data_IF_327227956043
#
_entry.id   IF_327227956043
#
_cell.length_a   1.000
_cell.length_b   1.000
_cell.length_c   1.000
_cell.angle_alpha   90.00
_cell.angle_beta   90.00
_cell.angle_gamma   90.00
#
_symmetry.space_group_name_H-M   'P 1'
#
loop_
_entity.id
_entity.type
_entity.pdbx_description
1 polymer ?
#
# COMPACT_ATOMS: atom_id res chain seq x y z
N UNK A 1 -21.92 9.64 -19.13
CA UNK A 1 -21.48 8.83 -20.60
C UNK A 1 -19.87 9.55 -20.62
N UNK A 2 -19.61 8.00 -19.93
CA UNK A 2 -17.66 7.82 -20.55
C UNK A 2 -17.69 6.08 -19.83
N UNK A 3 -18.82 5.09 -20.25
CA UNK A 3 -18.28 4.02 -19.93
C UNK A 3 -18.97 3.31 -21.47
N UNK A 4 -18.84 3.69 -22.76
CA UNK A 4 -19.21 3.44 -24.06
C UNK A 4 -18.23 3.02 -25.26
N UNK A 5 -16.89 3.71 -24.77
CA UNK A 5 -16.03 4.06 -26.14
C UNK A 5 -14.18 3.21 -25.51
N UNK A 6 -15.12 1.98 -25.28
CA UNK A 6 -13.68 1.01 -25.15
C UNK A 6 -14.23 -0.42 -25.89
N UNK A 7 -15.23 0.29 -27.23
CA UNK A 7 -15.26 -1.34 -28.24
C UNK A 7 -14.68 -0.68 -29.55
N UNK A 8 -14.01 0.24 -30.11
CA UNK A 8 -14.01 0.62 -30.95
C UNK A 8 -12.64 0.36 -31.46
N UNK A 9 -11.78 -0.59 -30.97
CA UNK A 9 -10.45 -1.41 -31.75
C UNK A 9 -10.21 -2.83 -31.25
N UNK A 10 -11.07 -3.79 -32.15
CA UNK A 10 -11.00 -5.10 -32.33
C UNK A 10 -9.32 -5.52 -32.31
N UNK A 11 -8.76 -4.75 -33.33
CA UNK A 11 -6.99 -5.39 -33.49
C UNK A 11 -6.20 -5.70 -32.93
N UNK A 12 -6.15 -4.64 -31.77
CA UNK A 12 -5.20 -4.84 -30.52
C UNK A 12 -5.34 -5.79 -29.34
N UNK A 13 -6.60 -6.05 -29.53
CA UNK A 13 -6.83 -7.13 -28.16
C UNK A 13 -6.56 -8.62 -29.07
N UNK A 14 -7.23 -8.60 -30.41
CA UNK A 14 -6.98 -9.77 -31.14
C UNK A 14 -5.39 -10.24 -31.45
N UNK A 15 -4.44 -9.59 -31.44
CA UNK A 15 -2.89 -9.40 -31.78
C UNK A 15 -2.42 -10.11 -30.27
N UNK A 16 -2.79 -9.40 -29.23
CA UNK A 16 -2.34 -10.02 -28.30
C UNK A 16 -2.77 -11.34 -27.56
N UNK A 17 -4.04 -11.81 -27.53
CA UNK A 17 -4.11 -13.20 -27.48
C UNK A 17 -4.44 -14.29 -28.76
N UNK A 18 -3.81 -13.79 -29.77
CA UNK A 18 -3.40 -14.43 -31.11
C UNK A 18 -1.92 -15.01 -30.73
N UNK A 19 -1.21 -13.64 -30.70
CA UNK A 19 0.40 -14.18 -30.27
C UNK A 19 1.05 -15.02 -28.67
N UNK A 20 0.04 -14.78 -27.88
CA UNK A 20 -0.13 -15.53 -26.76
C UNK A 20 -0.59 -16.42 -26.53
N UNK A 21 -1.21 -17.16 -27.66
CA UNK A 21 -1.74 -18.12 -28.19
C UNK A 21 -0.91 -19.25 -28.64
N UNK A 22 -0.14 -18.44 -29.74
CA UNK A 22 1.38 -18.97 -31.22
C UNK A 22 2.08 -19.27 -29.99
N UNK A 23 2.54 -18.52 -28.92
CA UNK A 23 3.37 -18.40 -27.98
C UNK A 23 3.75 -19.85 -27.18
N UNK A 24 2.05 -19.66 -26.63
CA UNK A 24 2.04 -21.18 -25.66
C UNK A 24 1.75 -22.44 -26.66
N UNK A 25 1.79 -22.30 -27.66
CA UNK A 25 2.06 -23.77 -28.35
C UNK A 25 3.42 -24.30 -28.68
N UNK A 26 4.23 -23.23 -28.85
CA UNK A 26 5.57 -23.97 -29.09
C UNK A 26 6.43 -23.69 -27.79
N UNK A 27 5.73 -23.59 -26.55
CA UNK A 27 6.53 -24.20 -25.28
C UNK A 27 6.07 -25.43 -24.99
N UNK A 28 7.12 -26.35 -24.61
CA UNK A 28 7.00 -27.77 -24.16
C UNK A 28 6.16 -27.88 -23.09
N UNK A 29 4.98 -28.85 -23.26
CA UNK A 29 3.94 -29.09 -21.64
C UNK A 29 4.31 -29.24 -20.79
N UNK A 30 4.78 -28.08 -19.63
CA UNK A 30 5.37 -28.12 -18.44
C UNK A 30 4.37 -28.66 -17.83
N UNK A 31 4.27 -30.16 -18.07
CA UNK A 31 3.16 -30.77 -16.89
C UNK A 31 3.77 -30.60 -15.31
N UNK A 32 3.37 -29.01 -14.63
CA UNK A 32 3.38 -29.09 -13.59
C UNK A 32 1.66 -28.83 -13.24
N UNK A 33 1.44 -29.81 -12.37
CA UNK A 33 0.62 -29.99 -11.09
C UNK A 33 0.72 -28.52 -10.29
N UNK A 34 0.63 -27.40 -10.74
CA UNK A 34 0.81 -26.19 -10.10
C UNK A 34 0.06 -26.26 -8.42
N UNK A 35 1.51 -26.79 -7.82
CA UNK A 35 1.23 -26.51 -6.78
C UNK A 35 0.72 -24.35 -6.79
N UNK A 36 -0.33 -24.75 -6.00
CA UNK A 36 -0.59 -23.23 -5.23
C UNK A 36 0.57 -22.76 -4.97
N UNK A 37 1.26 -21.61 -5.17
CA UNK A 37 2.42 -21.06 -4.46
C UNK A 37 2.25 -21.35 -2.93
N UNK A 38 3.10 -22.28 -2.18
CA UNK A 38 2.96 -22.77 -0.74
C UNK A 38 3.04 -21.62 0.07
N UNK A 39 2.12 -20.36 0.03
CA UNK A 39 1.81 -19.94 1.38
C UNK A 39 2.55 -20.48 2.52
N UNK A 40 4.16 -21.07 2.55
CA UNK A 40 4.44 -21.39 3.35
C UNK A 40 5.12 -20.64 4.89
N UNK A 41 3.89 -20.15 5.55
CA UNK A 41 3.80 -19.61 6.73
C UNK A 41 4.05 -20.72 7.63
N UNK A 42 4.62 -20.40 8.72
CA UNK A 42 5.40 -21.11 10.03
C UNK A 42 3.69 -21.70 10.52
N UNK A 43 4.00 -23.21 10.62
CA UNK A 43 2.66 -23.57 11.45
C UNK A 43 2.62 -22.69 12.95
N UNK A 44 1.56 -22.27 13.08
CA UNK A 44 0.78 -21.04 14.13
C UNK A 44 0.49 -22.57 15.38
N UNK A 45 1.52 -23.16 15.96
CA UNK A 45 1.29 -23.99 17.08
C UNK A 45 0.39 -23.43 17.83
N UNK A 46 -0.50 -22.17 18.28
CA UNK A 46 -0.76 -21.60 19.31
C UNK A 46 -1.76 -20.66 18.98
N UNK A 47 -2.87 -20.42 19.66
CA UNK A 47 -3.89 -19.09 19.20
C UNK A 47 -2.58 -17.73 19.67
N UNK A 48 -2.46 -16.83 18.47
CA UNK A 48 -1.57 -15.50 18.79
C UNK A 48 -2.36 -14.71 19.24
N UNK A 49 -1.42 -13.71 20.29
CA UNK A 49 -2.38 -12.33 20.47
C UNK A 49 -2.05 -11.32 19.04
N UNK A 50 -3.02 -10.48 18.91
CA UNK A 50 -2.99 -9.96 17.32
C UNK A 50 -1.79 -9.10 17.20
N UNK A 51 -1.07 -8.67 18.57
CA UNK A 51 -0.05 -8.58 18.30
C UNK A 51 1.14 -9.05 18.07
N UNK A 52 1.13 -10.17 18.03
CA UNK A 52 2.25 -11.06 17.58
C UNK A 52 1.67 -11.17 16.06
N UNK A 53 0.69 -11.62 15.83
CA UNK A 53 0.79 -11.58 14.04
C UNK A 53 1.33 -10.84 12.89
N UNK A 54 1.71 -9.04 13.87
CA UNK A 54 2.30 -9.17 12.96
C UNK A 54 4.08 -8.90 13.26
N UNK A 55 4.26 -9.82 13.56
CA UNK A 55 5.69 -10.54 13.81
C UNK A 55 5.83 -12.08 12.87
N UNK A 56 4.51 -12.50 12.21
CA UNK A 56 5.15 -14.03 11.15
C UNK A 56 5.57 -13.02 10.16
N UNK A 57 6.80 -13.73 10.21
CA UNK A 57 7.24 -13.46 8.82
C UNK A 57 6.96 -14.46 7.47
N UNK A 58 6.44 -13.29 6.80
CA UNK A 58 5.10 -13.60 5.39
C UNK A 58 6.23 -13.53 4.25
N UNK A 59 6.89 -12.37 3.88
CA UNK A 59 8.00 -12.62 2.97
C UNK A 59 9.34 -13.40 2.98
N UNK A 60 10.00 -13.41 1.92
CA UNK A 60 11.07 -14.31 1.77
C UNK A 60 11.97 -13.10 2.52
N UNK A 61 12.27 -11.58 2.16
CA UNK A 61 12.74 -10.83 3.26
C UNK A 61 12.50 -10.38 4.28
N UNK A 62 11.89 -11.58 5.28
CA UNK A 62 11.78 -11.62 6.92
C UNK A 62 12.30 -12.57 7.03
N UNK A 63 12.69 -13.32 6.35
CA UNK A 63 13.41 -14.66 7.29
C UNK A 63 14.71 -14.75 6.32
N UNK A 64 15.31 -13.78 7.78
CA UNK A 64 17.12 -13.40 8.28
C UNK A 64 17.63 -14.48 9.00
N UNK A 65 18.78 -14.80 8.62
CA UNK A 65 19.89 -15.63 9.42
C UNK A 65 20.13 -14.88 10.61
N UNK A 66 20.25 -14.92 11.63
CA UNK A 66 21.03 -14.49 12.88
C UNK A 66 22.53 -13.40 12.40
N UNK A 67 23.39 -13.69 11.69
CA UNK A 67 24.02 -13.03 11.04
C UNK A 67 23.80 -11.97 10.40
N UNK A 68 22.80 -12.14 9.71
CA UNK A 68 21.48 -10.91 8.76
C UNK A 68 20.84 -9.84 9.21
N UNK A 69 20.69 -10.13 10.65
CA UNK A 69 19.57 -10.06 12.03
C UNK A 69 20.62 -8.80 12.06
N UNK A 70 21.36 -9.64 12.96
CA UNK A 70 22.58 -8.41 13.39
C UNK A 70 23.50 -7.15 12.42
N UNK A 71 23.77 -7.72 11.52
CA UNK A 71 23.84 -6.74 10.47
C UNK A 71 23.07 -5.69 9.69
N UNK A 72 21.65 -6.40 9.63
CA UNK A 72 20.51 -5.50 8.82
C UNK A 72 19.91 -4.69 10.02
N UNK A 73 19.67 -5.53 11.17
CA UNK A 73 19.08 -4.61 12.60
C UNK A 73 20.06 -4.72 13.37
N UNK A 74 21.17 -4.00 13.83
CA UNK A 74 21.63 -4.25 15.20
C UNK A 74 21.36 -3.60 15.97
N UNK A 75 21.01 -4.18 17.13
CA UNK A 75 20.43 -3.99 18.48
C UNK A 75 20.50 -2.64 19.17
N UNK A 76 21.63 -2.08 18.44
CA UNK A 76 22.68 -0.47 19.04
C UNK A 76 22.14 0.32 18.00
N UNK A 77 21.16 -0.05 17.20
CA UNK A 77 20.98 1.29 16.39
C UNK A 77 19.90 1.36 16.12
N UNK A 78 19.28 2.35 16.29
CA UNK A 78 17.78 2.86 16.27
C UNK A 78 17.71 3.91 15.13
N UNK A 79 16.70 4.28 14.68
CA UNK A 79 16.44 5.59 14.01
C UNK A 79 15.51 6.62 14.86
N UNK A 80 15.43 7.93 14.32
CA UNK A 80 14.86 9.34 15.14
C UNK A 80 13.93 8.71 15.46
N UNK A 81 13.03 7.76 15.79
CA UNK A 81 11.94 7.36 16.71
C UNK A 81 12.56 6.32 17.75
N UNK A 82 13.71 5.77 17.78
CA UNK A 82 13.61 4.77 18.45
C UNK A 82 13.74 3.44 18.40
N UNK A 83 13.18 3.54 17.00
CA UNK A 83 13.28 2.12 16.12
C UNK A 83 13.94 1.45 15.88
N UNK A 84 14.09 0.09 15.31
CA UNK A 84 15.21 -1.24 14.98
C UNK A 84 15.74 -0.26 13.41
N UNK A 85 17.02 0.50 13.15
CA UNK A 85 17.20 0.64 11.94
C UNK A 85 17.29 -0.46 10.79
N UNK A 86 16.28 -0.17 9.81
CA UNK A 86 16.64 -0.83 8.90
C UNK A 86 17.99 -0.90 7.42
N UNK A 87 18.64 -1.44 7.95
CA UNK A 87 19.85 -1.19 6.99
C UNK A 87 19.88 -2.16 5.48
N UNK A 88 19.11 -2.70 5.20
CA UNK A 88 18.74 -3.26 3.90
C UNK A 88 19.27 -2.17 2.96
N UNK A 89 19.85 -3.24 1.84
CA UNK A 89 20.74 -1.83 0.97
C UNK A 89 19.29 -1.94 -0.12
N UNK A 90 17.99 -2.80 -0.03
CA UNK A 90 16.63 -2.61 -0.98
C UNK A 90 15.90 -3.67 0.10
N UNK A 91 14.60 -2.62 -0.22
CA UNK A 91 13.35 -2.62 0.24
C UNK A 91 12.29 -2.40 -0.76
N UNK A 92 10.97 -2.57 -0.40
CA UNK A 92 10.14 -2.25 -1.01
C UNK A 92 9.75 -0.58 -2.11
N UNK A 93 10.49 0.33 -1.01
CA UNK A 93 10.34 1.86 -1.61
C UNK A 93 11.02 1.68 -2.92
N UNK A 94 12.17 0.85 -3.31
CA UNK A 94 13.47 0.60 -4.70
C UNK A 94 12.75 -0.33 -5.51
N UNK A 95 11.74 -1.65 -5.07
CA UNK A 95 11.42 -2.54 -6.11
C UNK A 95 10.34 -2.02 -6.92
N UNK A 96 10.95 -2.66 -8.45
CA UNK A 96 10.08 -2.58 -9.65
C UNK A 96 8.91 -3.36 -9.58
N UNK A 97 8.60 -3.34 -11.05
CA UNK A 97 7.40 -4.15 -10.87
C UNK A 97 7.56 -5.61 -11.19
N UNK A 98 8.56 -6.06 -11.76
CA UNK A 98 9.03 -7.39 -12.08
C UNK A 98 9.28 -7.77 -10.73
N UNK A 99 9.97 -7.41 -10.07
CA UNK A 99 10.62 -7.58 -8.28
C UNK A 99 9.27 -7.50 -7.41
N UNK A 100 8.11 -6.53 -7.77
CA UNK A 100 7.28 -7.13 -6.32
C UNK A 100 7.20 -8.25 -6.18
N UNK A 101 6.57 -9.02 -4.80
CA UNK A 101 6.42 -10.14 -4.42
C UNK A 101 4.78 -9.74 -4.33
N UNK A 102 3.90 -11.54 -5.10
CA UNK A 102 2.84 -10.93 -4.91
C UNK A 102 2.27 -11.43 -3.32
N UNK A 103 2.82 -11.46 -2.29
CA UNK A 103 2.24 -11.32 -1.03
C UNK A 103 2.70 -9.69 -0.86
N UNK A 104 3.43 -8.97 -0.80
CA UNK A 104 3.82 -7.39 -0.58
C UNK A 104 2.69 -6.42 -1.23
N UNK A 105 2.53 -7.27 -2.84
CA UNK A 105 1.48 -6.42 -3.48
C UNK A 105 -0.17 -6.47 -2.88
N UNK A 106 -0.20 -7.81 -2.10
CA UNK A 106 -1.75 -7.96 -1.60
C UNK A 106 -1.88 -7.12 -0.25
N UNK A 107 -0.63 -7.43 0.56
CA UNK A 107 -0.53 -6.63 1.20
C UNK A 107 -0.73 -5.34 1.31
N UNK A 108 0.05 -4.83 0.39
CA UNK A 108 -0.04 -2.79 0.39
C UNK A 108 -1.35 -2.78 -0.30
N UNK A 109 -2.31 -2.99 -1.13
CA UNK A 109 -3.33 -2.99 -1.08
C UNK A 109 -4.63 -3.21 -0.36
N UNK A 110 -4.28 -4.32 0.54
CA UNK A 110 -5.29 -4.48 1.42
C UNK A 110 -5.55 -3.43 2.87
N UNK A 111 -3.65 -2.85 3.50
CA UNK A 111 -3.91 -2.06 4.10
C UNK A 111 -4.33 -0.72 3.75
N UNK A 112 -3.83 -0.53 2.23
CA UNK A 112 -3.78 1.19 1.81
C UNK A 112 -5.05 1.46 1.14
N UNK A 113 -6.02 0.48 1.12
CA UNK A 113 -7.31 0.55 -0.21
C UNK A 113 -7.68 -0.19 0.82
N UNK A 114 -8.16 -1.42 0.80
CA UNK A 114 -8.68 -2.37 0.87
C UNK A 114 -9.54 -1.96 2.06
N UNK A 115 -8.98 -1.91 3.53
CA UNK A 115 -9.45 -1.47 4.90
C UNK A 115 -9.97 -0.58 4.76
N UNK A 116 -9.29 0.85 4.36
CA UNK A 116 -9.71 2.03 4.36
C UNK A 116 -11.41 2.13 4.25
N UNK A 117 -11.42 1.50 2.63
CA UNK A 117 -13.18 1.09 1.93
C UNK A 117 -14.18 0.17 2.57
N UNK A 118 -13.67 -0.54 3.57
CA UNK A 118 -13.95 -1.63 4.32
C UNK A 118 -14.60 -0.83 5.65
N UNK A 119 -13.64 -0.30 6.15
CA UNK A 119 -13.90 0.80 7.56
C UNK A 119 -14.78 1.56 7.27
N UNK A 120 -14.99 2.59 6.02
CA UNK A 120 -15.88 3.49 5.52
C UNK A 120 -17.08 2.48 5.52
N UNK A 121 -17.49 1.41 4.46
CA UNK A 121 -18.60 0.84 4.56
C UNK A 121 -19.27 0.50 5.67
N UNK A 122 -18.46 0.05 6.98
CA UNK A 122 -19.28 -0.49 8.20
C UNK A 122 -19.43 0.52 8.91
N UNK A 123 -18.64 1.97 9.13
CA UNK A 123 -19.18 2.93 9.97
C UNK A 123 -19.99 4.09 9.16
N UNK A 124 -20.25 4.00 8.15
CA UNK A 124 -21.18 4.72 7.33
C UNK A 124 -22.46 4.99 8.34
N UNK A 125 -23.36 3.89 8.73
CA UNK A 125 -24.33 3.99 9.86
C UNK A 125 -23.97 4.87 10.99
N UNK A 126 -23.32 3.99 11.68
CA UNK A 126 -22.79 5.19 13.21
C UNK A 126 -22.44 6.25 12.70
N UNK A 127 -21.76 6.87 11.86
CA UNK A 127 -21.54 8.63 11.61
C UNK A 127 -22.53 9.47 11.29
N UNK A 128 -23.26 8.64 10.26
CA UNK A 128 -24.77 9.38 9.95
C UNK A 128 -25.27 9.23 10.93
N UNK A 129 -25.54 8.57 12.06
CA UNK A 129 -26.34 8.66 13.48
C UNK A 129 -25.76 10.25 14.71
N UNK A 130 -24.42 10.37 14.80
CA UNK A 130 -23.91 10.57 15.35
C UNK A 130 -23.69 12.25 14.83
N UNK A 131 -24.18 12.82 13.26
CA UNK A 131 -24.56 13.92 13.03
C UNK A 131 -25.64 14.55 13.83
N UNK A 132 -26.92 13.72 14.40
CA UNK A 132 -27.84 14.39 14.72
C UNK A 132 -27.66 14.10 16.47
N UNK A 133 -26.97 13.69 17.24
CA UNK A 133 -26.76 13.40 18.70
C UNK A 133 -25.43 14.13 19.14
N UNK A 134 -24.10 14.38 18.36
CA UNK A 134 -22.82 14.58 19.20
C UNK A 134 -21.83 15.07 18.54
N UNK A 135 -22.45 15.57 16.94
CA UNK A 135 -21.45 16.34 16.08
C UNK A 135 -22.44 16.86 15.35
N UNK A 136 -22.60 18.24 15.69
CA UNK A 136 -23.66 19.07 15.00
C UNK A 136 -23.22 20.11 13.72
N UNK A 137 -21.73 19.88 13.45
CA UNK A 137 -20.92 20.12 12.50
C UNK A 137 -21.06 18.90 11.34
N UNK A 138 -21.39 17.68 11.52
CA UNK A 138 -21.09 16.56 10.66
C UNK A 138 -20.24 15.83 11.25
N UNK A 139 -20.12 14.73 10.65
CA UNK A 139 -18.89 13.51 10.87
C UNK A 139 -17.94 13.58 10.00
N UNK A 140 -16.84 13.21 9.91
CA UNK A 140 -15.40 13.21 8.66
C UNK A 140 -14.82 12.11 9.07
N UNK A 141 -14.46 11.76 7.67
CA UNK A 141 -13.68 10.14 6.98
C UNK A 141 -12.55 11.51 6.64
N UNK A 142 -11.43 11.27 7.05
CA UNK A 142 -10.07 11.35 6.58
C UNK A 142 -9.10 10.71 6.58
N UNK A 143 -9.05 10.12 4.68
CA UNK A 143 -8.24 9.59 4.40
C UNK A 143 -6.38 9.56 4.24
N UNK A 144 -6.03 8.88 4.79
CA UNK A 144 -4.11 9.42 4.48
C UNK A 144 -3.24 9.04 3.59
N UNK A 145 -3.32 10.24 2.33
CA UNK A 145 -2.97 9.76 1.29
C UNK A 145 -1.43 10.27 0.92
N UNK A 146 -0.58 10.11 -0.18
CA UNK A 146 0.16 10.91 -0.59
C UNK A 146 0.52 11.95 -2.24
N UNK A 147 1.82 12.06 -2.62
CA UNK A 147 2.04 12.69 -3.70
C UNK A 147 1.86 11.54 -4.48
N UNK A 148 2.35 10.02 -4.60
CA UNK A 148 2.28 9.20 -5.05
C UNK A 148 0.94 8.36 -5.55
N UNK A 149 -0.25 9.14 -4.99
CA UNK A 149 -1.58 8.40 -5.70
C UNK A 149 -2.02 9.77 -6.48
N UNK A 150 -1.33 10.77 -7.04
CA UNK A 150 -1.66 11.53 -7.85
C UNK A 150 -1.54 11.59 -9.02
N UNK A 151 -2.01 11.51 -10.04
CA UNK A 151 -2.39 10.81 -11.24
C UNK A 151 -1.32 12.25 -12.24
N UNK A 152 -0.92 13.26 -11.63
CA UNK A 152 -0.55 14.74 -12.08
C UNK A 152 0.87 14.81 -11.06
N UNK A 153 1.34 13.99 -10.69
CA UNK A 153 2.67 14.32 -9.79
C UNK A 153 3.55 14.47 -10.96
N UNK A 154 4.57 15.08 -10.76
CA UNK A 154 5.69 15.67 -11.40
C UNK A 154 6.75 14.32 -11.74
N UNK A 155 6.85 13.77 -10.93
CA UNK A 155 7.72 12.50 -11.32
C UNK A 155 7.39 10.89 -10.90
N UNK A 156 7.60 9.86 -11.80
CA UNK A 156 7.84 8.32 -11.41
C UNK A 156 8.53 8.01 -11.82
N UNK A 157 9.57 7.20 -10.77
CA UNK A 157 10.82 6.28 -11.28
C UNK A 157 10.52 4.87 -11.55
N UNK A 158 9.50 4.21 -11.83
CA UNK A 158 9.21 2.86 -11.99
C UNK A 158 9.41 2.03 -10.53
N UNK A 159 9.91 2.48 -9.81
CA UNK A 159 10.04 1.64 -8.24
C UNK A 159 8.42 1.87 -7.55
N UNK A 160 7.88 1.43 -6.32
CA UNK A 160 7.20 1.45 -5.45
C UNK A 160 5.55 1.48 -6.05
N UNK A 161 5.54 1.09 -7.38
CA UNK A 161 4.50 0.92 -8.13
C UNK A 161 2.86 0.56 -7.32
N UNK A 162 3.01 -0.59 -6.60
CA UNK A 162 1.68 -0.89 -5.43
C UNK A 162 1.54 -0.17 -4.41
N UNK A 163 2.37 0.45 -4.21
CA UNK A 163 2.30 1.51 -3.27
C UNK A 163 1.23 2.86 -3.84
N UNK A 164 1.53 3.12 -5.36
CA UNK A 164 1.73 4.61 -5.71
C UNK A 164 -0.20 4.24 -6.35
N UNK A 165 -0.31 2.66 -6.77
CA UNK A 165 -2.02 2.42 -7.11
C UNK A 165 -2.30 2.52 -5.89
N UNK A 166 -2.27 2.05 -4.69
CA UNK A 166 -3.12 1.45 -3.45
C UNK A 166 -3.48 2.91 -2.86
N UNK A 167 -2.45 3.96 -2.74
CA UNK A 167 -2.96 5.73 -2.57
C UNK A 167 -3.60 6.25 -3.48
N UNK A 168 -3.54 6.12 -4.85
CA UNK A 168 -4.47 6.22 -5.90
C UNK A 168 -5.89 5.46 -6.34
N UNK A 169 -5.68 4.21 -5.55
CA UNK A 169 -7.66 4.07 -5.35
C UNK A 169 -8.03 4.45 -4.15
N UNK A 170 -7.06 4.58 -2.75
CA UNK A 170 -7.49 5.47 -1.66
C UNK A 170 -7.90 6.50 -2.21
N UNK A 171 -7.35 7.83 -3.13
CA UNK A 171 -7.77 8.76 -3.66
C UNK A 171 -9.51 8.86 -4.77
N UNK A 172 -9.42 7.56 -5.41
CA UNK A 172 -10.62 7.30 -6.14
C UNK A 172 -12.07 6.55 -5.51
N UNK A 173 -11.37 6.57 -3.94
CA UNK A 173 -12.96 6.44 -2.82
C UNK A 173 -12.73 7.28 -2.97
N UNK A 174 -12.11 8.09 -1.97
CA UNK A 174 -12.45 9.27 -1.63
C UNK A 174 -13.19 10.43 -2.51
N UNK A 175 -13.12 10.50 -3.69
CA UNK A 175 -13.94 10.95 -5.10
C UNK A 175 -14.88 10.45 -5.00
N UNK A 176 -14.82 9.14 -5.18
CA UNK A 176 -16.47 8.96 -5.43
C UNK A 176 -17.38 8.40 -4.36
N UNK A 177 -17.00 8.88 -3.72
CA UNK A 177 -18.09 8.55 -2.51
C UNK A 177 -18.32 10.25 -1.28
N UNK A 178 -17.21 10.91 -1.84
CA UNK A 178 -17.71 12.65 -0.91
C UNK A 178 -18.83 12.59 -1.16
N UNK A 179 -19.38 13.17 -2.39
CA UNK A 179 -20.58 13.89 -3.27
C UNK A 179 -22.17 12.95 -2.53
N UNK A 180 -22.36 11.87 -2.03
CA UNK A 180 -23.14 11.17 -1.85
C UNK A 180 -23.30 10.79 -0.41
N UNK A 181 -22.01 11.06 0.30
CA UNK A 181 -21.88 11.06 2.02
C UNK A 181 -22.75 12.27 2.21
N UNK A 182 -22.13 13.19 1.70
CA UNK A 182 -22.26 14.76 2.38
C UNK A 182 -23.91 15.38 2.49
N UNK A 183 -24.77 13.93 1.51
CA UNK A 183 -26.46 14.26 2.12
C UNK A 183 -26.42 13.65 3.24
N UNK A 184 -25.26 13.14 3.74
CA UNK A 184 -25.74 12.37 5.07
C UNK A 184 -24.88 13.28 6.27
N UNK A 185 -24.54 14.31 5.78
CA UNK A 185 -23.65 14.94 6.88
C UNK A 185 -22.10 14.34 7.20
N UNK A 186 -21.69 13.20 6.43
CA UNK A 186 -20.69 13.07 6.31
C UNK A 186 -19.28 13.44 5.36
N UNK A 187 -18.74 14.32 6.00
CA UNK A 187 -17.67 14.76 4.90
C UNK A 187 -15.94 13.71 4.69
N UNK A 188 -16.22 13.11 3.39
CA UNK A 188 -15.28 12.37 3.39
C UNK A 188 -14.40 13.25 2.80
N UNK A 189 -12.39 13.01 2.89
CA UNK A 189 -11.79 13.85 2.37
C UNK A 189 -10.41 13.20 2.48
N UNK A 190 -9.21 13.71 1.27
CA UNK A 190 -7.94 12.78 1.38
C UNK A 190 -6.85 13.91 1.79
N UNK A 191 -6.53 14.00 2.51
CA UNK A 191 -4.56 14.72 3.33
C UNK A 191 -3.82 14.12 2.82
N UNK A 192 -3.03 14.54 1.84
CA UNK A 192 -1.38 14.28 2.05
C UNK A 192 -0.68 14.71 2.99
N UNK A 193 0.12 13.91 3.87
CA UNK A 193 0.84 13.90 4.74
C UNK A 193 2.08 15.12 4.52
N UNK A 194 2.88 15.29 3.12
CA UNK A 194 4.07 14.87 2.75
C UNK A 194 4.96 14.32 2.91
N UNK A 195 6.24 14.51 2.88
CA UNK A 195 7.50 14.38 3.19
C UNK A 195 8.10 13.89 4.58
N UNK A 196 6.86 13.07 5.57
CA UNK A 196 7.95 12.95 6.70
C UNK A 196 8.90 12.12 7.74
N UNK A 197 9.07 10.96 6.43
CA UNK A 197 9.85 9.84 7.22
C UNK A 197 10.91 9.47 5.77
N UNK A 198 12.31 8.95 6.24
CA UNK A 198 12.82 8.58 4.93
C UNK A 198 12.32 6.51 4.88
N UNK A 199 11.96 6.59 4.04
CA UNK A 199 11.46 5.82 3.76
C UNK A 199 12.70 4.79 2.59
N UNK A 200 13.44 5.54 1.65
CA UNK A 200 14.64 4.82 1.10
C UNK A 200 15.72 4.10 1.81
N UNK A 201 16.38 2.89 1.25
CA UNK A 201 17.27 1.82 2.17
C UNK A 201 18.55 2.64 2.82
N UNK A 202 18.64 2.26 3.78
CA UNK A 202 19.62 2.64 4.64
C UNK A 202 19.46 3.47 5.86
N UNK A 203 18.13 3.04 6.24
CA UNK A 203 17.77 3.41 7.70
C UNK A 203 17.54 4.14 8.44
N UNK A 204 18.49 5.45 8.08
CA UNK A 204 19.37 6.50 8.99
C UNK A 204 18.94 7.80 8.24
N UNK A 205 18.32 8.44 8.68
CA UNK A 205 19.09 10.06 8.68
C UNK A 205 20.00 10.00 8.57
N UNK A 206 21.19 10.14 7.01
CA UNK A 206 22.57 10.74 7.91
C UNK A 206 22.34 12.68 7.45
N UNK A 207 24.01 13.03 7.66
CA UNK A 207 23.91 14.59 7.11
C UNK A 207 24.07 14.25 5.36
N UNK A 208 24.42 13.16 4.86
CA UNK A 208 24.82 13.16 3.38
C UNK A 208 23.36 12.91 2.82
N UNK A 209 22.84 12.18 3.62
CA UNK A 209 21.07 11.87 2.76
C UNK A 209 19.89 12.69 3.54
N UNK A 210 19.19 13.61 2.44
CA UNK A 210 18.26 14.26 2.34
C UNK A 210 17.12 13.73 3.26
N UNK A 211 17.04 14.76 4.53
CA UNK A 211 16.34 14.74 5.64
C UNK A 211 14.85 15.09 5.23
N UNK A 212 13.67 13.85 5.41
CA UNK A 212 12.85 14.29 5.32
C UNK A 212 12.33 16.11 6.10
N UNK A 213 11.44 16.71 4.65
CA UNK A 213 11.61 17.93 5.41
C UNK A 213 10.27 18.40 6.29
N UNK A 214 9.84 17.56 6.36
CA UNK A 214 8.12 17.47 7.46
C UNK A 214 8.46 16.75 8.44
N UNK A 215 8.33 17.70 9.56
CA UNK A 215 8.09 16.31 11.09
C UNK A 215 6.76 15.70 11.00
N UNK A 216 6.57 14.55 11.72
CA UNK A 216 5.81 13.83 12.00
C UNK A 216 4.33 14.72 12.56
N UNK A 217 4.57 15.77 13.56
CA UNK A 217 3.82 16.58 14.13
C UNK A 217 3.50 17.88 13.09
N UNK A 218 4.01 17.74 12.12
CA UNK A 218 3.97 18.86 10.74
C UNK A 218 2.70 18.17 10.10
N UNK A 219 2.93 16.27 10.08
CA UNK A 219 1.84 15.83 9.71
C UNK A 219 0.39 15.55 9.86
N UNK A 220 0.31 15.89 10.89
CA UNK A 220 -0.44 15.20 12.30
C UNK A 220 -1.16 16.49 11.96
N UNK A 221 -0.32 18.02 12.08
CA UNK A 221 -1.63 19.24 11.82
C UNK A 221 -2.26 19.20 10.42
N UNK A 222 -1.81 18.28 9.37
CA UNK A 222 -2.76 18.07 8.55
C UNK A 222 -3.65 17.52 7.93
N UNK A 223 -4.12 16.83 9.19
CA UNK A 223 -4.47 15.67 9.15
C UNK A 223 -5.90 16.30 10.63
N UNK A 224 -5.52 16.99 11.54
CA UNK A 224 -6.18 17.25 12.62
C UNK A 224 -6.54 18.43 12.74
#
# INVERSE_FOLDING_TARGET
QMVKNVESNPFLICTVEQRMSEELSMVPAISHAGKLLPIDAPPISSPLFSSQYCLIPVLPSDVLTAGETEKFFPPSVTDEHNEPADLRPHNSWTTTIQETHPIEMLEVQLVNSTVPSLLVSQFTELLAKSVHSDSPHGSFVINVTSTEGQFAAPKYHGHHAHTNMAKAALNMLTRTIAEPMKVRGIFVNSVDTGWVTKMTPGGIQTAQTAAAPLTTADGASRIL
#
